data_IF_914860789792
#
_entry.id   IF_914860789792
#
_cell.length_a   1.000
_cell.length_b   1.000
_cell.length_c   1.000
_cell.angle_alpha   90.00
_cell.angle_beta   90.00
_cell.angle_gamma   90.00
#
_symmetry.space_group_name_H-M   'P 1'
#
loop_
_entity.id
_entity.type
_entity.pdbx_description
1 polymer ?
#
# COMPACT_ATOMS: atom_id res chain seq x y z
N UNK A 1 6.28 19.73 14.04
CA UNK A 1 5.95 18.20 14.13
C UNK A 1 4.29 18.26 13.91
N UNK A 2 4.21 17.93 12.70
CA UNK A 2 3.02 17.33 11.81
C UNK A 2 2.12 16.25 11.98
N UNK A 3 1.28 16.10 13.20
CA UNK A 3 0.42 15.17 13.45
C UNK A 3 -0.55 14.46 12.45
N UNK A 4 0.04 13.63 11.51
CA UNK A 4 -0.97 13.89 10.76
C UNK A 4 -1.59 12.00 11.55
N UNK A 5 -2.92 12.30 11.18
CA UNK A 5 -4.01 11.65 12.02
C UNK A 5 -4.92 11.20 11.21
N UNK A 6 -4.66 9.77 10.40
CA UNK A 6 -6.23 8.79 9.70
C UNK A 6 -7.32 9.19 10.63
N UNK A 7 -8.33 9.58 10.58
CA UNK A 7 -9.20 9.05 11.43
C UNK A 7 -9.82 7.86 10.88
N UNK A 8 -10.70 7.25 11.39
CA UNK A 8 -11.72 6.25 10.55
C UNK A 8 -13.42 5.62 11.26
N UNK A 9 -14.35 6.04 11.43
CA UNK A 9 -15.14 5.66 12.38
C UNK A 9 -15.78 4.17 11.76
N UNK A 10 -15.95 2.98 12.57
CA UNK A 10 -15.89 1.73 12.37
C UNK A 10 -17.26 1.25 13.77
N UNK A 11 -18.29 1.06 13.63
CA UNK A 11 -18.95 0.03 14.02
C UNK A 11 -18.48 -1.63 14.52
N UNK A 12 -18.28 -2.21 15.49
CA UNK A 12 -17.56 -3.17 15.40
C UNK A 12 -18.17 -4.46 16.73
N UNK A 13 -18.80 -5.54 15.81
CA UNK A 13 -19.98 -6.51 16.79
C UNK A 13 -20.69 -6.16 18.04
N UNK A 14 -20.59 -5.27 18.54
CA UNK A 14 -21.12 -4.66 19.95
C UNK A 14 -21.73 -3.09 19.84
N UNK A 15 -22.09 -2.25 18.83
CA UNK A 15 -22.71 -1.21 18.85
C UNK A 15 -21.92 -0.22 18.97
N UNK A 16 -20.66 -0.22 19.32
CA UNK A 16 -19.74 0.83 20.23
C UNK A 16 -19.17 1.52 18.85
N UNK A 17 -19.39 2.71 19.09
CA UNK A 17 -18.56 3.71 17.36
C UNK A 17 -17.16 3.52 17.70
N UNK A 18 -15.95 3.10 17.28
CA UNK A 18 -14.96 3.34 17.14
C UNK A 18 -14.05 4.20 16.42
N UNK A 19 -13.28 5.28 16.66
CA UNK A 19 -12.63 5.83 16.35
C UNK A 19 -11.13 5.58 16.47
N UNK A 20 -10.33 5.25 14.99
CA UNK A 20 -9.25 4.70 14.61
C UNK A 20 -8.29 5.54 14.83
N UNK A 21 -6.70 6.17 14.80
CA UNK A 21 -5.74 7.66 15.04
C UNK A 21 -4.56 6.56 14.58
N UNK A 22 -4.34 6.71 13.08
CA UNK A 22 -2.70 6.24 12.72
C UNK A 22 -2.01 7.63 13.14
N UNK A 23 -0.75 7.07 13.17
CA UNK A 23 0.44 8.45 13.43
C UNK A 23 1.18 8.24 12.59
N UNK A 24 2.63 8.95 12.51
CA UNK A 24 3.70 8.80 11.69
C UNK A 24 5.13 7.97 12.32
N UNK A 25 4.84 7.77 13.48
CA UNK A 25 5.57 7.02 14.16
C UNK A 25 4.91 5.24 14.60
N UNK A 26 4.13 5.22 13.56
CA UNK A 26 3.48 3.73 14.11
C UNK A 26 2.87 3.13 15.13
N UNK A 27 2.36 4.15 15.76
CA UNK A 27 1.04 4.34 16.77
C UNK A 27 -0.15 4.33 16.27
N UNK A 28 -0.90 3.45 16.74
CA UNK A 28 -2.32 3.87 16.23
C UNK A 28 -3.14 3.76 17.26
N UNK A 29 -4.25 4.44 17.58
CA UNK A 29 -4.86 4.49 19.34
C UNK A 29 -6.26 4.48 18.58
N UNK A 30 -7.18 3.42 19.60
CA UNK A 30 -8.61 3.17 19.28
C UNK A 30 -9.50 3.75 20.20
N UNK A 31 -10.20 4.75 20.12
CA UNK A 31 -10.90 5.56 20.99
C UNK A 31 -12.55 4.66 20.40
N UNK A 32 -13.41 4.61 21.93
CA UNK A 32 -14.81 4.19 21.94
C UNK A 32 -15.27 5.47 21.96
N UNK A 33 -16.18 5.77 21.00
CA UNK A 33 -17.43 6.91 20.82
C UNK A 33 -18.60 6.30 21.80
N UNK A 34 -19.08 7.24 22.50
CA UNK A 34 -20.58 6.89 23.11
C UNK A 34 -21.52 8.03 22.90
N UNK A 35 -22.10 8.01 21.64
CA UNK A 35 -22.88 8.88 20.98
C UNK A 35 -24.71 9.16 21.93
N UNK A 36 -25.08 9.90 22.76
CA UNK A 36 -26.10 10.39 23.56
C UNK A 36 -27.18 9.94 22.53
N UNK A 37 -28.35 9.21 23.32
CA UNK A 37 -29.56 9.07 22.35
C UNK A 37 -29.97 10.27 21.84
N UNK A 38 -30.42 10.38 20.58
CA UNK A 38 -31.60 11.34 20.11
C UNK A 38 -31.79 12.30 20.61
N UNK A 39 -32.64 11.69 21.85
CA UNK A 39 -33.52 13.18 22.83
C UNK A 39 -32.26 13.93 23.44
N UNK A 40 -31.26 13.16 24.14
CA UNK A 40 -30.26 14.01 24.66
C UNK A 40 -29.60 14.54 24.16
N UNK A 41 -29.08 14.55 22.65
CA UNK A 41 -27.98 15.31 21.80
C UNK A 41 -27.82 16.61 22.15
N UNK A 42 -29.07 17.45 22.53
CA UNK A 42 -28.74 18.34 22.77
C UNK A 42 -28.20 19.22 24.26
N UNK A 43 -28.48 17.90 25.26
CA UNK A 43 -28.02 18.20 26.60
C UNK A 43 -26.70 17.61 27.08
N UNK A 44 -26.36 16.24 26.53
CA UNK A 44 -25.40 15.39 26.74
C UNK A 44 -24.62 15.15 25.53
N UNK A 45 -22.79 15.74 25.87
CA UNK A 45 -22.24 15.75 24.99
C UNK A 45 -21.33 14.19 24.71
N UNK A 46 -20.74 13.93 23.54
CA UNK A 46 -20.58 12.72 23.04
C UNK A 46 -19.19 12.75 23.92
N UNK A 47 -18.66 11.27 24.53
CA UNK A 47 -17.88 10.84 24.63
C UNK A 47 -17.16 9.81 24.29
N UNK A 48 -15.70 10.04 24.53
CA UNK A 48 -14.58 9.81 24.15
C UNK A 48 -13.64 8.59 24.72
N UNK A 49 -13.36 7.44 24.90
CA UNK A 49 -12.39 6.94 25.73
C UNK A 49 -11.22 6.24 25.23
N UNK A 50 -10.26 6.42 25.40
CA UNK A 50 -9.06 5.53 24.70
C UNK A 50 -9.38 3.79 25.32
N UNK A 51 -9.41 3.37 24.42
CA UNK A 51 -9.73 1.70 24.57
C UNK A 51 -8.35 0.80 24.39
N UNK A 52 -8.07 1.07 23.10
CA UNK A 52 -6.57 0.28 22.96
C UNK A 52 -5.36 1.18 22.03
N UNK A 53 -4.49 0.45 22.33
CA UNK A 53 -3.04 1.46 21.59
C UNK A 53 -2.53 0.33 21.06
N UNK A 54 -1.81 0.43 19.73
CA UNK A 54 -1.20 -0.43 19.24
C UNK A 54 0.30 0.10 18.94
N UNK A 55 1.29 -0.44 18.88
CA UNK A 55 2.69 0.34 18.65
C UNK A 55 3.54 -0.43 17.41
N UNK A 56 3.18 -0.20 16.21
CA UNK A 56 4.00 -1.06 15.38
C UNK A 56 5.55 -0.79 15.40
N UNK A 57 6.04 -2.25 15.39
CA UNK A 57 7.70 -2.61 15.71
C UNK A 57 7.96 -2.17 15.18
N UNK A 58 8.13 -1.71 13.64
CA UNK A 58 9.13 -1.12 12.92
C UNK A 58 8.85 0.43 12.73
N UNK A 59 7.61 1.22 13.76
CA UNK A 59 8.04 2.31 13.79
C UNK A 59 7.12 3.63 12.02
N UNK A 60 7.12 2.86 11.07
CA UNK A 60 7.09 3.32 10.40
C UNK A 60 5.51 3.78 10.18
N UNK A 61 5.21 5.22 9.49
CA UNK A 61 3.84 5.93 9.29
C UNK A 61 3.29 5.09 8.92
N UNK A 62 1.76 5.45 9.47
CA UNK A 62 0.65 4.93 9.23
C UNK A 62 -0.24 5.84 8.14
N UNK A 63 -0.33 4.87 6.88
CA UNK A 63 -1.06 5.39 5.60
C UNK A 63 -2.41 5.40 5.79
N UNK A 64 -2.77 3.90 5.91
CA UNK A 64 -4.51 3.43 6.40
C UNK A 64 -4.94 2.72 7.54
N UNK A 65 -6.08 2.73 7.87
CA UNK A 65 -6.68 1.44 8.92
C UNK A 65 -7.80 1.48 8.45
N UNK A 66 -8.62 0.04 7.98
CA UNK A 66 -9.64 -0.12 7.61
C UNK A 66 -10.02 -1.40 8.04
N UNK A 67 -11.21 -0.86 8.48
CA UNK A 67 -12.04 -2.26 9.10
C UNK A 67 -12.78 -2.99 7.99
N UNK A 68 -12.66 -4.28 8.12
CA UNK A 68 -13.54 -5.49 7.43
C UNK A 68 -14.08 -5.89 8.00
N UNK A 69 -15.62 -6.36 7.24
CA UNK A 69 -16.57 -6.94 7.73
C UNK A 69 -16.40 -8.68 7.71
N UNK A 70 -17.07 -9.55 8.17
CA UNK A 70 -17.11 -10.91 8.13
C UNK A 70 -17.11 -11.81 6.53
N UNK A 71 -17.47 -10.67 5.20
CA UNK A 71 -17.11 -11.16 4.48
C UNK A 71 -15.94 -10.67 3.42
N UNK A 72 -14.64 -9.76 4.44
CA UNK A 72 -13.50 -9.34 4.26
C UNK A 72 -13.94 -7.83 3.01
N UNK A 73 -15.13 -7.44 3.23
CA UNK A 73 -15.28 -6.12 2.59
C UNK A 73 -14.97 -4.75 3.73
N UNK A 74 -14.54 -3.45 3.11
CA UNK A 74 -14.76 -2.32 4.05
C UNK A 74 -15.90 -2.03 4.46
N UNK A 75 -15.93 -1.45 6.08
CA UNK A 75 -17.23 -1.31 6.50
C UNK A 75 -17.57 0.18 5.57
N UNK A 76 -18.91 0.21 5.09
CA UNK A 76 -19.67 1.12 4.86
C UNK A 76 -19.76 1.95 5.25
N UNK A 77 -19.38 3.62 4.55
CA UNK A 77 -20.13 4.47 5.66
C UNK A 77 -21.23 4.68 6.17
N UNK A 78 -21.74 5.33 7.37
CA UNK A 78 -22.85 5.02 7.69
C UNK A 78 -24.15 5.57 6.73
N UNK A 79 -24.01 6.86 6.41
CA UNK A 79 -24.62 7.50 5.42
C UNK A 79 -24.82 7.01 4.04
N UNK A 80 -23.92 5.69 3.13
CA UNK A 80 -24.14 5.25 2.35
C UNK A 80 -25.40 4.00 2.59
N UNK A 81 -25.61 3.52 3.41
CA UNK A 81 -26.53 2.39 4.29
C UNK A 81 -27.31 3.15 4.42
N UNK A 82 -27.73 4.41 5.01
CA UNK A 82 -28.68 4.80 5.18
C UNK A 82 -30.09 5.33 3.91
N UNK A 83 -29.26 5.64 3.17
CA UNK A 83 -29.73 6.12 1.76
C UNK A 83 -29.36 4.81 0.55
N UNK A 84 -29.06 3.69 1.14
CA UNK A 84 -29.76 2.33 0.20
C UNK A 84 -28.85 2.49 -0.60
N UNK A 85 -27.56 3.01 -1.12
CA UNK A 85 -26.36 2.85 -1.72
C UNK A 85 -25.42 1.23 -1.68
N UNK A 86 -25.52 1.70 -0.22
CA UNK A 86 -24.65 0.35 0.50
C UNK A 86 -25.34 -1.05 1.32
N UNK A 87 -25.50 -2.15 1.30
CA UNK A 87 -25.51 -3.43 1.86
C UNK A 87 -24.98 -2.95 3.49
N UNK A 88 -25.82 -3.57 4.29
CA UNK A 88 -25.27 -3.62 5.81
C UNK A 88 -24.40 -4.66 5.92
N UNK A 89 -23.21 -4.01 6.71
CA UNK A 89 -22.23 -4.66 7.03
C UNK A 89 -22.31 -6.76 7.15
N UNK A 90 -21.41 -7.22 6.99
CA UNK A 90 -21.95 -8.82 7.28
C UNK A 90 -21.50 -8.64 8.64
N UNK A 91 -22.02 -9.35 9.45
CA UNK A 91 -21.87 -9.52 10.90
C UNK A 91 -22.32 -10.72 11.42
N UNK A 92 -21.83 -12.20 10.18
CA UNK A 92 -21.82 -13.59 10.67
C UNK A 92 -20.57 -14.10 11.08
N UNK A 93 -19.65 -13.56 11.28
CA UNK A 93 -18.12 -13.59 11.64
C UNK A 93 -17.00 -12.41 11.81
N UNK A 94 -16.06 -12.99 12.19
CA UNK A 94 -15.32 -12.20 13.05
C UNK A 94 -15.00 -11.41 12.08
N UNK A 95 -14.89 -9.58 12.65
CA UNK A 95 -13.91 -8.95 11.68
C UNK A 95 -12.68 -8.75 11.69
N UNK A 96 -12.58 -7.86 10.86
CA UNK A 96 -10.78 -8.15 10.72
C UNK A 96 -10.39 -6.51 10.61
N UNK A 97 -8.90 -6.18 10.65
CA UNK A 97 -8.68 -4.75 10.63
C UNK A 97 -7.22 -4.72 9.74
N UNK A 98 -7.00 -3.62 8.29
CA UNK A 98 -5.70 -3.82 7.98
C UNK A 98 -5.40 -2.70 8.19
N UNK A 99 -4.30 -2.42 8.63
CA UNK A 99 -3.38 -1.64 8.96
C UNK A 99 -2.57 -1.86 7.95
N UNK A 100 -2.55 -0.51 6.85
CA UNK A 100 -0.98 -0.42 6.48
C UNK A 100 -0.30 0.94 6.60
N UNK A 101 1.17 0.91 6.77
CA UNK A 101 2.11 1.66 6.92
C UNK A 101 2.63 1.81 6.03
N UNK A 102 3.59 2.90 5.46
CA UNK A 102 4.36 3.38 4.65
C UNK A 102 5.68 1.54 4.05
N UNK A 103 5.90 0.92 5.05
CA UNK A 103 6.40 -0.25 5.19
C UNK A 103 5.85 -2.18 5.24
N UNK A 104 4.76 -1.97 6.05
CA UNK A 104 4.39 -3.43 5.49
C UNK A 104 2.54 -3.06 5.85
N UNK A 105 2.05 -3.80 5.06
CA UNK A 105 0.54 -4.13 5.06
C UNK A 105 0.44 -5.39 6.56
N UNK A 106 -0.59 -5.19 7.57
CA UNK A 106 -0.58 -6.07 8.25
C UNK A 106 -2.38 -6.29 8.52
N UNK A 107 -2.80 -7.45 8.80
CA UNK A 107 -4.59 -7.79 8.97
C UNK A 107 -4.25 -8.20 10.42
N UNK A 108 -5.03 -7.62 11.20
CA UNK A 108 -5.73 -8.35 12.66
C UNK A 108 -7.09 -8.65 12.59
N UNK A 109 -7.03 -9.61 13.38
CA UNK A 109 -8.72 -10.10 13.81
C UNK A 109 -8.93 -9.40 14.96
N UNK A 110 -10.44 -8.80 14.81
CA UNK A 110 -11.00 -7.86 16.10
C UNK A 110 -11.95 -8.83 16.75
N UNK A 111 -12.01 -8.45 17.92
CA UNK A 111 -11.17 -7.64 18.59
C UNK A 111 -10.20 -7.73 19.38
N UNK A 112 -9.84 -9.02 19.34
CA UNK A 112 -8.65 -9.33 20.33
C UNK A 112 -7.41 -8.51 19.56
N UNK A 113 -7.12 -8.31 18.13
CA UNK A 113 -6.62 -7.88 17.52
C UNK A 113 -5.47 -9.17 17.50
N UNK A 114 -5.61 -10.35 17.04
CA UNK A 114 -4.70 -11.12 17.25
C UNK A 114 -4.12 -11.13 15.70
N UNK A 115 -2.86 -11.53 15.69
CA UNK A 115 -2.24 -11.37 13.56
C UNK A 115 -2.92 -11.80 12.98
N UNK A 116 -3.16 -11.73 11.79
CA UNK A 116 -3.70 -12.57 10.82
C UNK A 116 -2.92 -13.01 10.04
N UNK A 117 -2.52 -11.59 9.21
CA UNK A 117 -1.21 -11.57 7.97
C UNK A 117 -0.53 -10.32 8.21
N UNK A 118 0.39 -10.54 7.27
CA UNK A 118 1.60 -9.26 6.82
C UNK A 118 2.28 -9.43 5.60
N UNK A 119 2.48 -8.72 5.37
CA UNK A 119 3.16 -8.00 3.83
C UNK A 119 3.94 -7.50 4.26
N UNK A 120 5.53 -6.91 3.74
CA UNK A 120 6.31 -6.79 4.15
C UNK A 120 7.17 -5.53 2.66
N UNK A 121 6.52 -4.54 2.31
CA UNK A 121 6.50 -4.11 1.56
C UNK A 121 7.92 -3.47 1.36
N UNK A 122 8.69 -3.31 1.84
CA UNK A 122 9.74 -2.68 1.97
C UNK A 122 10.59 -3.47 1.74
N UNK A 123 10.74 -4.62 2.24
CA UNK A 123 11.67 -6.14 2.37
C UNK A 123 11.64 -6.82 0.90
N UNK A 124 10.16 -6.37 1.00
CA UNK A 124 10.06 -7.48 -0.89
C UNK A 124 10.54 -6.53 -2.19
N UNK A 125 10.43 -5.40 -1.90
CA UNK A 125 10.12 -4.30 -2.50
C UNK A 125 11.19 -3.59 -2.68
N UNK A 126 11.94 -2.89 -1.84
CA UNK A 126 12.44 -1.69 -1.78
C UNK A 126 11.68 -0.69 -1.87
N UNK A 127 10.24 -0.39 -1.50
CA UNK A 127 9.61 0.00 -1.94
C UNK A 127 9.00 0.95 -0.68
N UNK A 128 8.14 2.16 -0.45
CA UNK A 128 7.09 2.97 0.21
C UNK A 128 6.12 2.68 -0.35
N UNK A 129 4.89 2.48 0.90
CA UNK A 129 3.37 2.42 -0.01
C UNK A 129 3.03 4.09 0.29
N UNK A 130 2.60 4.43 -0.51
CA UNK A 130 1.76 6.11 -0.61
C UNK A 130 0.35 6.27 -0.40
N UNK A 131 -0.55 5.76 -1.52
CA UNK A 131 -1.67 5.54 -1.74
C UNK A 131 -2.44 4.26 -1.92
N UNK A 132 -3.71 4.25 -1.24
CA UNK A 132 -4.39 2.40 -1.53
C UNK A 132 -5.84 3.22 -1.94
N UNK A 133 -6.11 2.04 -2.31
CA UNK A 133 -7.77 2.13 -2.39
C UNK A 133 -8.80 0.52 -2.67
N UNK A 134 -9.76 0.55 -2.10
CA UNK A 134 -10.30 -0.86 -2.64
C UNK A 134 -11.17 -0.70 -3.67
N UNK A 135 -10.72 -1.73 -4.79
CA UNK A 135 -11.46 -2.08 -5.59
C UNK A 135 -12.28 -3.35 -6.44
N UNK A 136 -13.63 -3.65 -6.89
CA UNK A 136 -14.01 -5.05 -7.28
C UNK A 136 -14.06 -5.13 -8.34
N UNK A 137 -13.06 -6.14 -8.67
CA UNK A 137 -13.08 -6.61 -10.28
C UNK A 137 -13.76 -7.70 -10.44
N UNK A 138 -14.81 -7.41 -11.32
CA UNK A 138 -15.72 -8.69 -11.85
C UNK A 138 -15.10 -9.53 -12.72
N UNK A 139 -15.60 -11.05 -12.64
CA UNK A 139 -14.89 -11.78 -13.94
C UNK A 139 -15.78 -11.04 -15.38
N UNK A 140 -14.75 -11.62 -16.59
CA UNK A 140 -15.37 -11.51 -17.76
C UNK A 140 -16.80 -11.59 -17.79
N UNK A 141 -17.80 -11.26 -18.08
CA UNK A 141 -19.35 -11.85 -18.60
C UNK A 141 -19.33 -12.88 -19.26
N UNK A 142 -18.64 -13.48 -19.89
CA UNK A 142 -18.24 -14.95 -20.61
C UNK A 142 -17.74 -15.74 -19.34
N UNK A 143 -17.27 -15.60 -18.29
CA UNK A 143 -17.18 -16.60 -17.12
C UNK A 143 -18.08 -17.24 -17.05
N UNK A 144 -18.45 -18.85 -16.40
CA UNK A 144 -19.43 -19.75 -16.26
C UNK A 144 -19.52 -18.67 -14.63
N UNK A 145 -19.35 -18.20 -13.90
CA UNK A 145 -19.31 -17.77 -12.86
C UNK A 145 -19.50 -16.39 -12.59
N UNK A 146 -20.35 -15.10 -12.17
CA UNK A 146 -19.99 -14.00 -11.77
C UNK A 146 -19.28 -13.78 -10.65
N UNK A 147 -18.38 -13.57 -10.42
CA UNK A 147 -17.42 -13.60 -9.06
C UNK A 147 -16.94 -12.24 -9.04
N UNK A 148 -17.05 -11.47 -8.70
CA UNK A 148 -16.95 -10.17 -8.19
C UNK A 148 -15.76 -10.06 -7.05
N UNK A 149 -14.38 -9.95 -7.17
CA UNK A 149 -13.32 -10.10 -6.26
C UNK A 149 -12.75 -8.56 -5.42
N UNK A 150 -13.08 -8.22 -4.36
CA UNK A 150 -12.26 -7.03 -3.70
C UNK A 150 -11.26 -7.14 -3.59
N UNK A 151 -10.44 -6.25 -4.26
CA UNK A 151 -8.58 -6.34 -4.05
C UNK A 151 -8.42 -5.36 -3.38
N UNK A 152 -7.47 -5.16 -2.40
CA UNK A 152 -6.20 -3.70 -1.92
C UNK A 152 -5.45 -3.55 -2.91
N UNK A 153 -5.79 -2.01 -3.54
CA UNK A 153 -4.94 -1.79 -4.65
C UNK A 153 -3.82 -0.83 -3.56
N UNK A 154 -2.78 -1.09 -3.97
CA UNK A 154 -1.41 -0.08 -3.58
C UNK A 154 -0.54 0.78 -4.21
N UNK A 155 -0.61 2.09 -4.77
CA UNK A 155 0.52 2.69 -5.28
C UNK A 155 1.92 2.79 -4.35
N UNK A 156 2.84 2.38 -4.85
CA UNK A 156 4.41 2.85 -4.01
C UNK A 156 4.77 4.58 -4.38
N UNK A 157 5.82 4.78 -3.83
CA UNK A 157 7.04 5.54 -3.96
C UNK A 157 7.59 5.71 -5.19
N UNK A 158 7.59 4.17 -5.91
CA UNK A 158 8.17 4.40 -7.20
C UNK A 158 7.43 4.38 -8.70
N UNK A 159 6.19 4.90 -8.20
CA UNK A 159 4.77 4.66 -9.20
C UNK A 159 4.54 3.42 -9.30
N UNK A 160 4.73 2.16 -8.76
CA UNK A 160 4.18 0.66 -9.15
C UNK A 160 2.59 1.13 -8.16
N UNK A 161 1.70 0.12 -9.17
CA UNK A 161 0.67 -0.12 -8.69
C UNK A 161 0.60 -2.23 -7.93
N UNK A 162 -0.05 -2.23 -7.31
CA UNK A 162 0.26 -3.32 -6.85
C UNK A 162 -1.47 -3.75 -6.08
N UNK A 163 -1.99 -5.00 -6.77
CA UNK A 163 -2.95 -5.68 -6.35
C UNK A 163 -3.22 -6.60 -5.28
N UNK A 164 -3.67 -6.56 -4.23
CA UNK A 164 -3.56 -7.81 -3.26
C UNK A 164 -4.83 -8.61 -3.04
N UNK A 165 -4.99 -9.21 -3.00
CA UNK A 165 -6.27 -10.36 -2.17
C UNK A 165 -6.26 -10.07 -0.91
N UNK A 166 -7.64 -9.62 -0.67
CA UNK A 166 -8.28 -9.91 1.15
C UNK A 166 -9.17 -11.11 1.65
N UNK A 167 -8.46 -11.65 2.83
CA UNK A 167 -7.50 -11.53 3.79
C UNK A 167 -5.95 -11.52 3.62
N UNK A 168 -6.19 -12.71 2.99
CA UNK A 168 -4.57 -13.37 2.74
C UNK A 168 -3.34 -12.81 2.27
N UNK A 169 -3.38 -11.56 1.75
CA UNK A 169 -2.59 -10.32 1.11
C UNK A 169 -1.86 -11.11 0.00
N UNK A 170 -2.35 -11.97 -0.44
CA UNK A 170 -1.88 -12.41 -1.74
C UNK A 170 -1.64 -11.44 -2.89
N UNK A 171 -0.69 -11.28 -3.56
CA UNK A 171 -0.01 -10.50 -4.46
C UNK A 171 -0.64 -11.15 -5.80
N UNK A 172 -1.69 -10.62 -6.35
CA UNK A 172 -2.11 -10.72 -7.62
C UNK A 172 -1.75 -10.29 -8.55
N UNK A 173 -1.16 -9.05 -8.65
CA UNK A 173 -0.79 -8.10 -9.88
C UNK A 173 -0.23 -7.16 -9.64
N UNK A 174 1.28 -6.58 -10.80
CA UNK A 174 2.05 -5.71 -10.29
C UNK A 174 1.73 -4.92 -11.78
N UNK A 175 1.44 -3.60 -11.67
CA UNK A 175 1.75 -2.95 -13.12
C UNK A 175 3.16 -2.08 -12.53
N UNK A 176 4.13 -2.08 -12.99
CA UNK A 176 5.66 -1.53 -13.27
C UNK A 176 5.24 -0.56 -13.83
N UNK A 177 6.07 1.02 -12.91
CA UNK A 177 6.01 2.19 -13.67
C UNK A 177 4.63 2.76 -14.69
N UNK A 178 3.28 2.11 -13.52
CA UNK A 178 2.26 2.90 -13.60
C UNK A 178 2.26 4.61 -13.82
N UNK A 179 3.11 5.07 -12.59
CA UNK A 179 3.67 6.65 -13.02
C UNK A 179 5.34 6.72 -13.04
N UNK A 180 5.82 7.58 -13.24
CA UNK A 180 7.25 7.79 -13.47
C UNK A 180 7.33 7.92 -11.92
N UNK A 181 8.50 7.25 -10.85
CA UNK A 181 9.45 7.53 -9.75
C UNK A 181 9.62 9.47 -9.75
N UNK A 182 9.64 10.09 -10.65
CA UNK A 182 10.08 11.15 -10.62
C UNK A 182 9.19 12.57 -10.47
N UNK A 183 7.59 11.81 -10.74
CA UNK A 183 6.05 12.39 -11.12
C UNK A 183 5.86 12.31 -9.34
N UNK A 184 6.15 13.05 -8.30
CA UNK A 184 5.83 12.91 -7.38
C UNK A 184 4.63 13.70 -6.74
N UNK A 185 4.27 14.01 -7.78
CA UNK A 185 2.84 15.25 -7.99
C UNK A 185 1.67 14.15 -8.47
N UNK A 186 2.13 13.43 -9.58
CA UNK A 186 0.83 12.56 -9.81
C UNK A 186 1.37 11.39 -8.76
N UNK A 187 1.69 10.57 -7.94
CA UNK A 187 2.23 9.56 -7.08
C UNK A 187 1.46 10.33 -5.76
N UNK A 188 1.21 11.24 -5.36
CA UNK A 188 0.97 12.15 -3.98
C UNK A 188 -0.28 12.53 -4.42
N UNK A 189 -0.98 12.93 -5.55
CA UNK A 189 -2.50 13.09 -5.91
C UNK A 189 -3.10 11.94 -6.08
N UNK A 190 -2.46 10.61 -7.09
CA UNK A 190 -3.37 9.33 -7.16
C UNK A 190 -4.30 8.91 -5.92
N UNK A 191 -5.69 8.59 -6.37
CA UNK A 191 -6.89 8.53 -5.90
C UNK A 191 -7.58 7.16 -6.84
N UNK A 192 -7.68 5.60 -6.16
CA UNK A 192 -8.19 4.88 -6.84
C UNK A 192 -9.55 5.14 -7.08
N UNK A 193 -10.52 4.76 -7.73
CA UNK A 193 -11.30 3.97 -7.98
C UNK A 193 -12.50 3.11 -7.46
N UNK A 194 -13.56 2.61 -7.04
CA UNK A 194 -14.40 1.10 -6.46
C UNK A 194 -14.45 0.48 -7.53
N UNK A 195 -14.35 0.93 -8.92
CA UNK A 195 -14.20 0.37 -10.14
C UNK A 195 -13.12 -0.39 -10.88
N UNK A 196 -11.60 -0.42 -10.17
CA UNK A 196 -10.49 -0.72 -10.36
C UNK A 196 -9.73 0.73 -11.46
N UNK A 197 -10.49 1.89 -11.59
CA UNK A 197 -9.55 2.87 -12.29
C UNK A 197 -8.75 3.46 -11.20
N UNK A 198 -7.77 4.25 -11.27
CA UNK A 198 -6.92 5.46 -10.85
C UNK A 198 -7.46 6.75 -11.69
N UNK A 199 -7.40 7.88 -10.57
CA UNK A 199 -7.13 9.37 -11.38
C UNK A 199 -5.96 10.11 -10.57
N UNK A 200 -4.48 10.64 -11.29
CA UNK A 200 -4.05 11.86 -10.80
C UNK A 200 -3.83 12.78 -11.67
N UNK A 201 -3.13 13.94 -10.78
CA UNK A 201 -2.94 15.03 -11.97
C UNK A 201 -1.69 14.58 -12.82
N UNK A 202 -1.75 14.71 -13.94
CA UNK A 202 -1.06 15.29 -14.80
C UNK A 202 -0.41 15.98 -14.85
N UNK A 203 -1.22 17.29 -14.96
CA UNK A 203 -0.51 18.66 -14.77
C UNK A 203 -1.10 19.08 -13.63
N UNK A 204 -1.12 20.73 -13.49
CA UNK A 204 -1.53 21.21 -12.22
C UNK A 204 -3.18 21.74 -12.66
N UNK A 205 -3.36 21.26 -13.62
CA UNK A 205 -4.91 21.68 -14.36
C UNK A 205 -5.54 20.32 -14.89
N UNK A 206 -4.73 19.39 -15.21
CA UNK A 206 -5.52 18.05 -16.18
C UNK A 206 -5.34 16.65 -15.22
N UNK A 207 -6.28 15.95 -15.14
CA UNK A 207 -6.63 14.31 -14.92
C UNK A 207 -6.19 13.68 -15.53
N UNK A 208 -5.14 12.51 -15.14
CA UNK A 208 -4.96 11.41 -16.21
C UNK A 208 -6.15 10.32 -15.28
N UNK A 209 -6.69 9.54 -16.37
CA UNK A 209 -7.12 8.27 -15.79
C UNK A 209 -6.38 7.04 -16.18
N UNK A 210 -6.09 6.18 -15.09
CA UNK A 210 -6.34 4.81 -15.56
C UNK A 210 -6.75 3.62 -15.07
N UNK A 211 -6.69 2.89 -15.98
CA UNK A 211 -7.75 1.96 -15.51
C UNK A 211 -7.18 0.49 -15.13
N UNK A 212 -6.91 -0.52 -14.07
CA UNK A 212 -6.47 -1.85 -14.07
C UNK A 212 -7.52 -2.85 -13.97
N UNK A 213 -8.59 -2.50 -14.24
CA UNK A 213 -10.14 -3.30 -14.90
C UNK A 213 -10.11 -3.62 -17.03
N UNK A 214 -9.87 -4.55 -16.40
CA UNK A 214 -10.69 -5.20 -17.96
C UNK A 214 -11.80 -4.91 -18.48
N UNK A 215 -13.24 -4.24 -17.62
CA UNK A 215 -14.22 -4.45 -17.74
C UNK A 215 -14.99 -2.52 -18.19
N UNK A 216 -13.64 -1.78 -17.77
CA UNK A 216 -13.86 -0.19 -17.45
C UNK A 216 -12.90 0.14 -18.33
N UNK A 217 -13.24 -0.22 -19.56
CA UNK A 217 -12.43 0.77 -20.56
C UNK A 217 -13.07 2.38 -21.14
N UNK A 218 -12.33 3.11 -20.62
CA UNK A 218 -13.25 4.97 -21.03
C UNK A 218 -12.31 5.43 -21.84
N UNK A 219 -12.54 5.26 -23.27
CA UNK A 219 -12.01 5.97 -24.19
C UNK A 219 -13.23 7.04 -25.02
N UNK A 220 -12.98 8.14 -25.66
CA UNK A 220 -13.54 8.92 -26.40
C UNK A 220 -13.37 8.46 -27.68
N UNK A 221 -14.94 8.35 -27.85
CA UNK A 221 -15.12 7.31 -29.08
C UNK A 221 -15.93 8.40 -29.93
N UNK A 222 -15.78 9.09 -30.54
CA UNK A 222 -16.28 10.28 -30.98
C UNK A 222 -16.35 10.30 -32.77
N UNK A 223 -17.48 10.60 -33.56
CA UNK A 223 -18.17 10.10 -35.05
C UNK A 223 -17.69 12.21 -35.52
N UNK A 224 -17.16 12.30 -36.25
CA UNK A 224 -17.07 13.74 -37.02
C UNK A 224 -17.75 13.51 -38.54
N UNK A 225 -19.16 13.79 -38.72
CA UNK A 225 -19.83 14.08 -39.84
C UNK A 225 -19.12 14.83 -40.90
N UNK A 226 -18.98 14.75 -41.73
CA UNK A 226 -18.19 15.57 -42.49
C UNK A 226 -18.64 15.90 -43.71
N UNK A 227 -19.00 16.84 -44.33
CA UNK A 227 -18.92 17.44 -45.41
C UNK A 227 -19.02 16.58 -46.63
N UNK A 228 -19.67 15.94 -47.93
CA UNK A 228 -19.28 15.53 -48.53
C UNK A 228 -17.87 16.53 -49.93
N UNK A 229 -17.30 15.50 -49.50
CA UNK A 229 -15.54 15.97 -50.01
C UNK A 229 -14.70 16.41 -49.30
N UNK A 230 -15.45 16.80 -47.71
CA UNK A 230 -13.84 16.73 -46.69
C UNK A 230 -13.29 15.93 -46.41
N UNK A 231 -13.75 14.70 -46.52
CA UNK A 231 -12.61 13.61 -46.24
C UNK A 231 -10.92 13.63 -47.53
N UNK A 232 -10.42 13.61 -46.44
CA UNK A 232 -9.02 12.98 -47.74
C UNK A 232 -9.06 12.16 -48.56
N UNK A 233 -9.21 12.39 -50.10
CA UNK A 233 -9.04 11.53 -51.13
C UNK A 233 -8.74 10.16 -50.38
N UNK A 234 -8.85 8.96 -50.00
CA UNK A 234 -8.50 7.93 -49.77
C UNK A 234 -7.61 7.47 -51.04
N UNK A 235 -5.94 7.39 -50.33
CA UNK A 235 -5.03 6.55 -51.18
C UNK A 235 -5.53 6.11 -52.12
N UNK A 236 -5.90 5.18 -53.40
CA UNK A 236 -6.18 4.83 -54.19
C UNK A 236 -5.00 3.47 -53.21
N UNK A 237 -6.05 1.96 -52.74
CA UNK A 237 -5.40 0.93 -52.46
C UNK A 237 -4.20 0.60 -53.48
N UNK A 238 -2.45 0.34 -52.65
CA UNK A 238 -1.71 0.42 -53.42
C UNK A 238 -2.27 -0.91 -53.80
N UNK A 239 -1.58 -1.43 -55.33
CA UNK A 239 -2.37 -2.45 -56.05
C UNK A 239 -1.39 -3.63 -55.52
N UNK A 240 -1.74 -4.63 -54.79
CA UNK A 240 -1.12 -5.90 -54.23
C UNK A 240 -0.06 -6.32 -55.83
N UNK A 241 1.15 -6.00 -55.40
CA UNK A 241 1.63 -6.35 -56.56
C UNK A 241 1.77 -7.53 -56.67
N UNK A 242 2.09 -7.93 -58.01
CA UNK A 242 1.67 -9.62 -57.87
C UNK A 242 2.96 -10.72 -57.03
N UNK A 243 2.50 -11.53 -56.44
CA UNK A 243 3.11 -12.60 -56.02
C UNK A 243 3.55 -13.16 -56.61
N UNK A 244 4.74 -12.95 -57.43
CA UNK A 244 5.51 -14.19 -57.83
C UNK A 244 7.20 -14.82 -57.43
N UNK A 245 6.83 -15.52 -56.54
CA UNK A 245 8.05 -16.50 -55.59
C UNK A 245 8.85 -16.78 -56.77
N UNK A 246 9.76 -16.75 -56.70
CA UNK A 246 11.00 -17.35 -56.82
C UNK A 246 12.87 -16.88 -56.92
N UNK A 247 12.94 -16.81 -56.12
CA UNK A 247 14.46 -17.40 -55.80
C UNK A 247 15.91 -16.52 -57.05
N UNK A 248 16.68 -15.84 -56.13
CA UNK A 248 17.77 -15.90 -56.22
C UNK A 248 18.70 -15.43 -54.97
N UNK A 249 19.83 -15.88 -54.52
CA UNK A 249 20.73 -16.02 -53.23
C UNK A 249 21.32 -14.36 -53.59
N UNK A 250 22.25 -14.15 -52.36
CA UNK A 250 23.26 -12.98 -52.32
C UNK A 250 23.01 -11.89 -52.11
N UNK A 251 23.36 -11.32 -51.14
CA UNK A 251 24.50 -11.16 -50.26
C UNK A 251 24.50 -9.87 -49.07
N UNK A 252 24.76 -10.37 -47.82
CA UNK A 252 24.43 -9.35 -46.90
C UNK A 252 25.68 -7.62 -46.82
N UNK A 253 25.16 -7.01 -46.27
CA UNK A 253 26.10 -6.15 -46.31
C UNK A 253 27.24 -6.17 -45.01
N UNK A 254 28.09 -5.13 -44.96
CA UNK A 254 29.08 -6.19 -44.44
C UNK A 254 29.74 -5.12 -42.99
N UNK A 255 30.17 -5.78 -41.88
CA UNK A 255 30.11 -4.98 -40.69
C UNK A 255 31.67 -4.48 -41.03
N UNK A 256 31.97 -2.97 -40.16
CA UNK A 256 33.35 -2.57 -40.36
C UNK A 256 34.15 -3.14 -39.42
N UNK A 257 35.51 -3.53 -40.31
CA UNK A 257 36.70 -4.25 -39.46
C UNK A 257 37.47 -2.45 -39.21
N UNK A 258 37.82 -2.76 -37.53
CA UNK A 258 39.22 -2.06 -37.49
C UNK A 258 40.51 -2.72 -38.11
N UNK A 259 41.39 -2.17 -38.29
CA UNK A 259 43.02 -1.62 -38.06
C UNK A 259 44.20 -1.20 -39.39
N UNK A 260 45.30 -0.96 -38.78
CA UNK A 260 45.98 -1.15 -37.50
C UNK A 260 46.86 -0.07 -36.79
N UNK A 261 47.72 -0.33 -36.07
CA UNK A 261 48.11 1.05 -34.86
C UNK A 261 50.03 0.90 -35.85
N UNK A 262 50.82 2.15 -35.15
CA UNK A 262 51.72 1.27 -34.35
C UNK A 262 52.24 1.94 -33.28
N UNK A 263 52.38 0.90 -32.09
CA UNK A 263 54.36 0.79 -31.51
C UNK A 263 54.67 1.23 -30.12
N UNK A 264 54.56 0.89 -29.41
CA UNK A 264 55.72 1.51 -28.20
C UNK A 264 55.34 1.30 -27.34
N UNK A 265 56.01 -0.13 -26.78
CA UNK A 265 55.58 -0.51 -25.36
C UNK A 265 57.59 0.15 -24.45
N UNK A 266 57.63 -0.53 -23.46
CA UNK A 266 56.51 -0.44 -22.01
C UNK A 266 57.50 -0.17 -20.88
N UNK A 267 57.31 0.26 -20.02
CA UNK A 267 57.82 0.02 -17.93
C UNK A 267 57.04 0.58 -17.03
N UNK A 268 56.04 -0.55 -16.05
CA UNK A 268 56.81 -1.16 -14.98
C UNK A 268 56.75 -0.29 -13.81
N UNK A 269 55.98 -1.05 -12.87
CA UNK A 269 56.13 -1.14 -11.27
C UNK A 269 55.36 -0.52 -10.59
N UNK A 270 54.97 -0.81 -9.53
CA UNK A 270 54.80 -0.16 -8.02
C UNK A 270 53.16 0.04 -7.56
N UNK A 271 52.05 -0.49 -6.95
CA UNK A 271 51.86 -0.73 -5.74
C UNK A 271 52.69 0.57 -4.74
N UNK A 272 51.53 1.15 -4.12
CA UNK A 272 51.32 1.83 -2.77
C UNK A 272 50.30 2.16 -2.11
N UNK A 273 49.11 1.59 -1.33
CA UNK A 273 48.43 2.36 -0.62
C UNK A 273 49.24 2.56 0.47
N UNK A 274 48.68 3.58 1.31
CA UNK A 274 48.88 3.22 2.81
C UNK A 274 47.31 4.10 3.57
N UNK A 275 47.63 4.28 4.67
CA UNK A 275 46.66 2.91 5.75
C UNK A 275 45.33 3.21 6.68
N UNK A 276 44.93 2.62 6.70
CA UNK A 276 44.02 2.27 8.63
C UNK A 276 44.71 2.43 9.62
N UNK A 277 44.23 3.66 10.26
CA UNK A 277 44.37 3.46 11.80
C UNK A 277 43.79 2.85 12.70
N UNK A 278 44.65 1.67 12.92
CA UNK A 278 44.22 1.07 14.67
C UNK A 278 45.19 1.70 15.21
N UNK A 279 43.90 2.16 16.63
CA UNK A 279 44.66 1.74 17.43
C UNK A 279 43.98 1.05 18.48
N UNK A 280 45.27 0.22 19.09
CA UNK A 280 44.99 -0.77 20.55
C UNK A 280 45.53 -0.29 21.86
N UNK A 281 44.69 -0.23 22.67
CA UNK A 281 45.21 -0.71 24.12
C UNK A 281 45.89 -0.20 25.22
N UNK A 282 45.42 -0.67 26.39
CA UNK A 282 45.34 -0.26 27.83
C UNK A 282 44.73 0.26 28.53
N UNK A 283 44.06 -0.52 29.38
CA UNK A 283 43.91 -1.41 30.31
C UNK A 283 44.08 -1.22 31.97
N UNK A 284 43.28 -2.35 32.59
CA UNK A 284 43.28 -2.62 33.90
C UNK A 284 42.05 -1.92 34.52
N UNK A 285 41.20 -2.59 35.09
CA UNK A 285 41.03 -3.52 36.51
C UNK A 285 39.49 -3.37 37.08
N UNK A 286 39.76 -4.74 37.61
CA UNK A 286 38.60 -5.25 38.60
C UNK A 286 38.33 -4.71 39.76
N UNK A 287 36.87 -4.43 39.89
CA UNK A 287 36.74 -3.73 41.71
C UNK A 287 35.43 -4.76 41.56
N UNK A 288 35.19 -5.62 42.59
CA UNK A 288 34.08 -6.36 43.40
C UNK A 288 33.79 -5.53 44.32
N UNK A 289 32.25 -5.71 44.11
CA UNK A 289 32.01 -5.24 45.61
C UNK A 289 30.11 -5.62 45.65
N UNK A 290 30.33 -6.35 46.88
CA UNK A 290 28.75 -6.98 46.88
C UNK A 290 27.78 -6.45 48.46
N UNK A 291 26.22 -6.69 47.56
CA UNK A 291 25.38 -6.87 48.44
C UNK A 291 24.70 -6.20 49.55
N UNK A 292 23.90 -5.36 49.11
CA UNK A 292 22.67 -4.72 50.58
C UNK A 292 21.41 -4.86 49.98
N UNK A 293 20.20 -4.95 50.88
CA UNK A 293 18.78 -5.90 51.18
C UNK A 293 18.07 -4.48 50.75
N UNK A 294 16.67 -5.28 50.17
CA UNK A 294 15.89 -3.76 50.21
C UNK A 294 14.95 -3.40 51.37
N UNK A 295 13.80 -2.54 51.22
CA UNK A 295 12.69 -3.07 51.87
C UNK A 295 11.25 -2.83 50.63
N UNK A 296 10.57 -4.01 50.71
CA UNK A 296 9.00 -4.28 49.90
C UNK A 296 7.80 -3.19 50.52
N UNK A 297 7.30 -2.50 50.10
CA UNK A 297 6.24 -2.89 48.41
C UNK A 297 5.21 -1.83 48.94
N UNK A 298 3.77 -1.88 48.17
CA UNK A 298 2.84 -2.79 47.33
C UNK A 298 2.78 -2.51 45.61
N UNK A 299 2.96 -3.85 45.09
CA UNK A 299 1.66 -4.31 44.15
C UNK A 299 1.32 -3.52 42.83
N UNK A 300 2.39 -3.75 41.66
CA UNK A 300 1.71 -3.18 40.64
C UNK A 300 1.38 -4.85 39.74
N UNK A 301 0.49 -5.18 39.16
CA UNK A 301 -0.39 -6.35 38.90
C UNK A 301 0.56 -6.46 37.45
N UNK A 302 1.83 -7.50 37.01
CA UNK A 302 2.65 -7.36 35.84
C UNK A 302 1.56 -7.90 34.96
N UNK A 303 2.24 -6.52 34.01
CA UNK A 303 1.21 -6.96 32.65
C UNK A 303 1.79 -8.42 31.80
N UNK A 304 0.76 -9.23 31.57
CA UNK A 304 1.21 -10.40 30.31
C UNK A 304 1.91 -10.07 29.04
N UNK A 305 1.95 -8.48 28.86
CA UNK A 305 3.39 -8.54 27.83
C UNK A 305 4.34 -7.90 27.82
N UNK A 306 4.62 -8.03 29.00
CA UNK A 306 6.20 -7.44 29.28
C UNK A 306 6.76 -9.58 29.64
N UNK A 307 6.27 -9.96 29.67
CA UNK A 307 7.07 -11.23 29.36
C UNK A 307 6.91 -12.03 28.25
N UNK A 308 6.20 -11.34 26.75
CA UNK A 308 6.71 -11.73 25.80
C UNK A 308 8.15 -11.78 24.81
N UNK A 309 8.93 -11.96 25.27
CA UNK A 309 10.49 -11.61 24.72
C UNK A 309 10.55 -12.02 23.53
N UNK A 310 9.24 -12.17 22.72
CA UNK A 310 9.38 -11.79 21.01
C UNK A 310 9.14 -10.49 20.11
N UNK A 311 10.79 -10.19 19.50
CA UNK A 311 11.02 -8.86 18.93
C UNK A 311 10.09 -8.99 17.68
N UNK A 312 9.03 -9.39 17.14
CA UNK A 312 8.55 -9.78 15.76
C UNK A 312 7.19 -9.68 15.81
N UNK A 313 6.32 -9.52 17.74
CA UNK A 313 5.14 -8.90 17.12
C UNK A 313 4.85 -7.57 18.16
N UNK A 314 3.65 -7.09 17.61
CA UNK A 314 3.23 -5.12 17.94
C UNK A 314 3.40 -5.55 19.60
N UNK A 315 3.13 -4.31 19.68
CA UNK A 315 2.69 -3.97 21.03
C UNK A 315 1.20 -3.54 21.26
N UNK A 316 0.76 -4.20 21.91
CA UNK A 316 -1.01 -3.45 22.17
C UNK A 316 -0.94 -3.49 23.26
N UNK A 317 -1.25 -2.25 23.87
CA UNK A 317 -2.17 -1.83 25.71
C UNK A 317 -3.46 -1.67 24.90
N UNK A 318 -4.38 -2.75 26.43
CA UNK A 318 -5.23 -2.58 26.75
C UNK A 318 -5.71 -1.77 27.40
N UNK A 319 -6.51 -0.49 27.20
CA UNK A 319 -7.20 0.52 28.52
C UNK A 319 -8.46 0.24 28.88
N UNK A 320 -9.17 -0.76 28.69
CA UNK A 320 -10.51 -0.83 28.77
C UNK A 320 -10.99 -2.12 29.84
N UNK A 321 -9.56 -2.77 29.67
CA UNK A 321 -10.19 -3.86 31.11
C UNK A 321 -10.76 -5.18 31.06
#
# INVERSE_FOLDING_TARGET
PFLFVLFFLAAVQHTALTLWAGTNAGYIYIHVLTLPKEDKRSKDGVTCMLAKEIHLKHGAPVVSVTVLDSSNRPLPTSLSVKEGAASKPDQSGPYKVVICSEEQIKVFTLPVLKHFQKYKVTAREGALLRSLGFASFRSPPDAPSTLSDLLLLTLSNQGDITAFSLPELRKLFREEDALRKEDITGILSLQFSSEGEAFYLHSSSEYQRLSLSPNVVTCPRCVLELPPGARPASAPPAAEGPKTGASRAKEAPPAPKKEPAPSGSPRDAAVEEPPEVVLENGGGSEHDRSLAEAPQSPTSQLDASILSNDLTLDSIRDHLG
#
